data_IF_572489646503
#
_entry.id   IF_572489646503
#
_cell.length_a   1.000
_cell.length_b   1.000
_cell.length_c   1.000
_cell.angle_alpha   90.00
_cell.angle_beta   90.00
_cell.angle_gamma   90.00
#
_symmetry.space_group_name_H-M   'P 1'
#
loop_
_entity.id
_entity.type
_entity.pdbx_description
1 polymer ?
#
# COMPACT_ATOMS: atom_id res chain seq x y z
N UNK A 1 10.55 22.81 -29.29
CA UNK A 1 9.13 22.41 -29.49
C UNK A 1 8.75 21.93 -27.92
N UNK A 2 7.69 22.02 -27.32
CA UNK A 2 7.75 21.48 -25.91
C UNK A 2 6.88 20.43 -25.98
N UNK A 3 7.05 19.40 -25.94
CA UNK A 3 6.13 18.10 -26.35
C UNK A 3 4.81 18.02 -25.65
N UNK A 4 4.71 18.31 -23.91
CA UNK A 4 3.50 18.56 -23.56
C UNK A 4 2.43 19.29 -23.96
N UNK A 5 3.37 20.77 -24.19
CA UNK A 5 2.15 21.75 -24.79
C UNK A 5 1.35 21.51 -26.26
N UNK A 6 2.69 20.62 -27.43
CA UNK A 6 1.96 20.52 -28.09
C UNK A 6 1.04 19.67 -28.16
N UNK A 7 1.31 18.20 -27.12
CA UNK A 7 0.19 17.03 -26.48
C UNK A 7 -0.97 17.92 -26.00
N UNK A 8 -0.72 18.49 -25.08
CA UNK A 8 -2.52 19.52 -24.78
C UNK A 8 -2.87 20.32 -25.78
N UNK A 9 -2.68 21.04 -26.49
CA UNK A 9 -3.16 21.74 -28.14
C UNK A 9 -3.86 20.92 -28.66
N UNK A 10 -3.42 19.37 -28.88
CA UNK A 10 -4.00 18.37 -30.24
C UNK A 10 -5.06 18.01 -28.96
N UNK A 11 -5.05 17.70 -27.83
CA UNK A 11 -6.34 17.39 -26.77
C UNK A 11 -7.35 18.01 -26.81
N UNK A 12 -6.72 19.57 -26.62
CA UNK A 12 -7.73 20.63 -26.79
C UNK A 12 -8.61 20.69 -27.99
N UNK A 13 -8.15 20.38 -29.39
CA UNK A 13 -8.55 20.07 -30.26
C UNK A 13 -9.14 19.18 -30.86
N UNK A 14 -9.57 18.08 -29.79
CA UNK A 14 -10.36 16.93 -30.09
C UNK A 14 -9.61 15.81 -29.79
N UNK A 15 -8.43 15.28 -30.05
CA UNK A 15 -7.65 14.03 -30.43
C UNK A 15 -8.07 13.48 -28.98
N UNK A 16 -8.47 11.80 -29.48
CA UNK A 16 -9.27 11.08 -28.72
C UNK A 16 -8.07 10.18 -27.26
N UNK A 17 -8.70 10.87 -26.87
CA UNK A 17 -8.66 10.32 -25.29
C UNK A 17 -7.93 9.14 -24.73
N UNK A 18 -9.01 8.49 -25.31
CA UNK A 18 -8.89 7.21 -25.38
C UNK A 18 -8.51 6.07 -26.44
N UNK A 19 -7.80 6.71 -27.14
CA UNK A 19 -6.79 6.09 -28.19
C UNK A 19 -5.75 5.20 -27.37
N UNK A 20 -5.75 4.25 -28.00
CA UNK A 20 -4.51 3.56 -27.67
C UNK A 20 -3.08 3.14 -28.75
N UNK A 21 -1.99 3.25 -28.38
CA UNK A 21 -0.75 3.34 -29.16
C UNK A 21 -1.03 1.37 -29.68
N UNK A 22 -0.18 1.56 -30.44
CA UNK A 22 0.09 0.08 -30.91
C UNK A 22 0.36 -1.42 -30.11
N UNK A 23 1.03 -0.75 -28.79
CA UNK A 23 1.60 -1.81 -27.40
C UNK A 23 0.03 -1.69 -27.06
N UNK A 24 -1.41 -1.21 -27.34
CA UNK A 24 -2.55 -1.57 -26.74
C UNK A 24 -2.87 -0.82 -25.18
N UNK A 25 -1.90 -0.02 -24.77
CA UNK A 25 -2.24 1.06 -23.80
C UNK A 25 -2.56 2.07 -24.19
N UNK A 26 -3.47 2.29 -23.41
CA UNK A 26 -4.15 4.02 -22.96
C UNK A 26 -3.04 5.16 -23.14
N UNK A 27 -3.56 6.09 -23.76
CA UNK A 27 -2.39 7.08 -23.92
C UNK A 27 -1.94 8.03 -22.43
N UNK A 28 -2.68 7.67 -21.72
CA UNK A 28 -2.20 8.48 -20.35
C UNK A 28 -1.56 7.05 -19.60
N UNK A 29 -1.79 6.29 -19.97
CA UNK A 29 -0.53 5.04 -19.66
C UNK A 29 0.95 5.25 -19.98
N UNK A 30 1.13 5.73 -21.12
CA UNK A 30 2.16 5.95 -21.93
C UNK A 30 2.94 7.09 -21.27
N UNK A 31 1.93 8.02 -21.32
CA UNK A 31 2.41 9.23 -20.32
C UNK A 31 2.92 9.24 -19.17
N UNK A 32 1.85 8.50 -18.03
CA UNK A 32 2.29 8.05 -16.71
C UNK A 32 4.09 6.81 -16.72
N UNK A 33 4.25 6.22 -17.86
CA UNK A 33 5.07 5.57 -18.00
C UNK A 33 6.70 6.46 -18.47
N UNK A 34 6.22 7.37 -18.98
CA UNK A 34 7.65 8.61 -19.14
C UNK A 34 7.58 9.60 -17.97
N UNK A 35 7.06 9.29 -16.74
CA UNK A 35 6.95 10.19 -15.58
C UNK A 35 6.78 10.89 -15.57
N UNK A 36 5.76 11.77 -16.59
CA UNK A 36 5.75 13.44 -16.83
C UNK A 36 4.16 13.16 -16.25
N UNK A 37 3.82 12.98 -15.00
CA UNK A 37 3.03 13.12 -14.44
C UNK A 37 2.40 14.86 -13.90
N UNK A 38 2.81 15.46 -14.54
CA UNK A 38 2.37 17.13 -14.97
C UNK A 38 1.37 17.23 -16.30
N UNK A 39 1.71 16.28 -17.10
CA UNK A 39 1.02 15.90 -18.53
C UNK A 39 0.23 15.08 -18.07
N UNK A 40 0.15 13.98 -17.40
CA UNK A 40 -1.07 13.51 -16.74
C UNK A 40 -1.73 13.96 -16.47
N UNK A 41 -2.19 14.87 -15.09
CA UNK A 41 -2.49 15.60 -14.38
C UNK A 41 -3.19 16.63 -15.43
N UNK A 42 -2.81 17.22 -16.53
CA UNK A 42 -3.17 18.20 -17.34
C UNK A 42 -4.10 17.89 -18.05
N UNK A 43 -3.95 16.72 -18.97
CA UNK A 43 -5.10 15.83 -19.16
C UNK A 43 -6.83 15.28 -18.16
N UNK A 44 -6.40 14.94 -17.20
CA UNK A 44 -7.23 14.74 -16.62
C UNK A 44 -7.78 15.46 -15.58
N UNK A 45 -7.48 17.29 -15.36
CA UNK A 45 -7.58 18.08 -15.23
C UNK A 45 -8.44 19.12 -16.60
N UNK A 46 -7.95 18.78 -17.79
CA UNK A 46 -9.03 19.14 -19.18
C UNK A 46 -10.22 18.23 -19.25
N UNK A 47 -9.97 16.65 -19.01
CA UNK A 47 -10.76 15.87 -19.09
C UNK A 47 -12.20 16.10 -17.89
N UNK A 48 -11.91 16.89 -16.83
CA UNK A 48 -12.53 16.95 -15.96
C UNK A 48 -13.55 18.06 -16.01
N UNK A 49 -13.12 19.23 -16.69
CA UNK A 49 -13.83 20.17 -17.20
C UNK A 49 -14.71 20.38 -18.09
N UNK A 50 -14.13 19.36 -19.56
CA UNK A 50 -14.39 19.28 -20.54
C UNK A 50 -15.47 17.94 -21.10
N UNK A 51 -15.55 16.92 -20.49
CA UNK A 51 -16.08 15.73 -20.36
C UNK A 51 -15.89 15.04 -18.89
N UNK A 52 -16.42 15.40 -17.89
CA UNK A 52 -16.61 15.00 -16.81
C UNK A 52 -16.90 13.64 -16.39
N UNK A 53 -18.02 13.15 -17.56
CA UNK A 53 -18.52 11.92 -17.56
C UNK A 53 -17.60 10.38 -17.81
N UNK A 54 -16.63 11.12 -18.83
CA UNK A 54 -15.38 10.41 -18.83
C UNK A 54 -14.20 10.28 -18.46
N UNK A 55 -13.93 11.22 -16.90
CA UNK A 55 -13.16 11.26 -16.29
C UNK A 55 -12.94 10.31 -15.23
N UNK A 56 -13.60 9.37 -14.99
CA UNK A 56 -13.75 8.16 -14.42
C UNK A 56 -12.97 7.17 -14.90
N UNK A 57 -13.63 7.30 -16.17
CA UNK A 57 -13.01 6.21 -17.41
C UNK A 57 -11.59 6.31 -17.30
N UNK A 58 -10.94 7.79 -17.80
CA UNK A 58 -9.50 8.16 -17.76
C UNK A 58 -8.40 7.62 -16.76
N UNK A 59 -9.29 7.77 -15.38
CA UNK A 59 -8.65 7.75 -14.26
C UNK A 59 -8.37 5.94 -13.91
N UNK A 60 -9.75 5.22 -14.10
CA UNK A 60 -9.90 3.82 -14.06
C UNK A 60 -8.25 3.07 -15.00
N UNK A 61 -7.99 3.82 -15.96
CA UNK A 61 -7.17 3.42 -17.05
C UNK A 61 -5.68 3.46 -16.96
N UNK A 62 -5.77 4.87 -16.66
CA UNK A 62 -4.13 5.06 -15.47
C UNK A 62 -3.56 4.21 -14.15
N UNK A 63 -5.01 4.16 -13.60
CA UNK A 63 -5.18 2.97 -11.95
C UNK A 63 -4.78 1.68 -12.27
N UNK A 64 -5.92 0.92 -13.01
CA UNK A 64 -5.67 -0.45 -13.83
C UNK A 64 -4.35 -0.97 -14.60
N UNK A 65 -3.38 0.22 -15.08
CA UNK A 65 -2.13 -0.37 -15.36
C UNK A 65 -1.11 -0.60 -14.50
N UNK A 66 -0.60 -1.58 -14.94
CA UNK A 66 0.39 -2.09 -13.80
C UNK A 66 1.84 -1.59 -14.16
N UNK A 67 2.08 -1.02 -13.19
CA UNK A 67 3.62 -0.09 -13.55
C UNK A 67 5.15 -0.87 -12.90
N UNK A 68 4.78 -2.01 -12.73
CA UNK A 68 5.92 -2.83 -12.60
C UNK A 68 6.43 -3.75 -13.51
N UNK A 69 5.53 -4.35 -14.41
CA UNK A 69 6.24 -5.02 -15.31
C UNK A 69 6.94 -4.46 -16.65
N UNK A 70 6.92 -3.16 -17.27
CA UNK A 70 7.35 -2.98 -18.08
C UNK A 70 8.06 -1.17 -18.01
N UNK A 71 8.32 -0.80 -16.97
CA UNK A 71 8.83 0.91 -16.79
C UNK A 71 9.79 1.56 -16.16
N UNK A 72 10.25 0.63 -15.03
CA UNK A 72 10.51 1.16 -13.86
C UNK A 72 10.31 2.28 -13.10
N UNK A 73 9.09 2.50 -13.18
CA UNK A 73 8.41 3.87 -13.15
C UNK A 73 9.16 3.85 -10.69
N UNK A 74 9.98 5.28 -11.13
CA UNK A 74 10.42 5.73 -9.72
C UNK A 74 9.70 5.40 -9.04
N UNK A 75 9.23 4.50 -7.64
CA UNK A 75 8.77 4.05 -6.85
C UNK A 75 8.22 5.19 -6.01
N UNK A 76 6.76 5.13 -6.01
CA UNK A 76 6.17 5.97 -4.78
C UNK A 76 5.41 7.04 -5.12
N UNK A 77 5.20 7.96 -6.43
CA UNK A 77 4.29 8.37 -6.42
C UNK A 77 2.73 8.28 -6.40
N UNK A 78 2.29 6.91 -7.41
CA UNK A 78 1.06 6.25 -7.25
C UNK A 78 1.00 5.83 -5.85
N UNK A 79 1.71 5.70 -4.82
CA UNK A 79 1.02 5.39 -3.29
C UNK A 79 0.97 6.25 -2.65
N UNK A 80 1.29 7.13 -3.22
CA UNK A 80 1.46 8.27 -1.85
C UNK A 80 -0.47 8.85 -1.54
N UNK A 81 -0.27 9.78 -0.34
CA UNK A 81 -1.50 10.23 0.40
C UNK A 81 -1.98 11.36 -0.84
N UNK A 82 -0.96 12.19 -1.35
CA UNK A 82 -0.60 12.96 -2.46
C UNK A 82 -1.72 12.80 -3.43
N UNK A 83 -1.41 11.52 -3.99
CA UNK A 83 -1.69 11.49 -5.48
C UNK A 83 -3.62 10.87 -5.18
N UNK A 84 -3.77 9.90 -4.27
CA UNK A 84 -4.82 9.07 -3.77
C UNK A 84 -5.81 11.14 -3.57
N UNK A 85 -5.61 11.60 -2.93
CA UNK A 85 -6.03 12.79 -2.74
C UNK A 85 -6.35 13.53 -4.09
N UNK A 86 -5.77 13.67 -4.61
CA UNK A 86 -5.83 14.32 -6.04
C UNK A 86 -7.05 13.19 -7.15
N UNK A 87 -6.28 12.11 -6.83
CA UNK A 87 -7.85 11.01 -7.25
C UNK A 87 -8.57 11.60 -6.85
N UNK A 88 -9.19 11.14 -5.41
CA UNK A 88 -10.58 11.08 -4.92
C UNK A 88 -11.35 12.66 -5.20
N UNK A 89 -10.24 13.88 -5.40
CA UNK A 89 -10.81 15.19 -5.78
C UNK A 89 -11.17 15.33 -7.20
N UNK A 90 -11.23 14.55 -7.82
CA UNK A 90 -11.55 14.32 -9.36
C UNK A 90 -12.68 13.41 -9.03
N UNK A 91 -12.77 12.08 -8.49
CA UNK A 91 -13.70 11.47 -8.25
C UNK A 91 -14.75 11.72 -7.62
N UNK A 92 -14.71 12.71 -6.67
CA UNK A 92 -15.67 12.97 -5.93
C UNK A 92 -15.75 12.24 -4.50
N UNK A 93 -14.92 10.92 -4.47
CA UNK A 93 -15.46 10.10 -3.43
C UNK A 93 -14.02 9.38 -2.58
N UNK A 94 -13.50 9.23 -1.57
CA UNK A 94 -12.72 7.51 -1.57
C UNK A 94 -13.19 6.32 -1.66
N UNK A 95 -14.80 6.39 -1.03
CA UNK A 95 -15.68 5.43 -2.01
C UNK A 95 -16.28 5.31 -2.76
N UNK A 96 -15.79 5.82 -4.06
CA UNK A 96 -16.02 5.72 -5.34
C UNK A 96 -15.88 4.41 -5.56
N UNK A 97 -17.39 4.04 -6.71
CA UNK A 97 -17.19 2.50 -7.12
C UNK A 97 -16.96 3.22 -8.48
N UNK A 98 -16.13 2.20 -9.30
CA UNK A 98 -16.05 1.68 -11.23
C UNK A 98 -17.81 1.11 -11.37
N UNK A 99 -17.79 1.47 -12.96
CA UNK A 99 -18.95 0.94 -13.47
C UNK A 99 -19.41 -0.73 -13.24
N UNK A 100 -18.62 -1.41 -13.18
CA UNK A 100 -18.02 -3.22 -13.01
C UNK A 100 -18.40 -3.36 -11.15
N UNK A 101 -18.34 -2.17 -10.90
CA UNK A 101 -18.51 -2.45 -9.17
C UNK A 101 -17.21 -2.15 -8.27
N UNK A 102 -16.28 -2.21 -8.85
CA UNK A 102 -14.56 -2.21 -8.44
C UNK A 102 -14.82 -0.70 -7.62
N UNK A 103 -14.16 -0.86 -6.51
CA UNK A 103 -14.00 0.16 -5.53
C UNK A 103 -12.30 0.76 -6.06
N UNK A 104 -12.00 1.46 -5.34
CA UNK A 104 -10.51 2.80 -5.40
C UNK A 104 -9.67 1.74 -5.13
N UNK A 105 -10.14 0.53 -3.59
CA UNK A 105 -9.02 -0.15 -3.00
C UNK A 105 -8.71 -1.15 -4.01
N UNK A 106 -9.62 -1.55 -5.14
CA UNK A 106 -9.23 -2.61 -5.79
C UNK A 106 -7.95 -2.28 -6.67
N UNK A 107 -8.02 -0.84 -6.71
CA UNK A 107 -6.96 -0.32 -7.89
C UNK A 107 -5.49 -0.12 -6.85
N UNK A 108 -5.32 -0.29 -6.09
CA UNK A 108 -3.78 0.02 -5.32
C UNK A 108 -2.84 -1.28 -5.22
N UNK A 109 -2.00 -0.87 -5.96
CA UNK A 109 -0.99 -1.84 -6.42
C UNK A 109 -0.05 -1.75 -5.19
N UNK A 110 -0.14 -1.61 -3.26
CA UNK A 110 0.49 -2.08 -2.57
C UNK A 110 0.00 -1.64 -1.56
N UNK A 111 0.56 -2.07 -0.18
CA UNK A 111 0.21 -1.96 0.96
C UNK A 111 0.03 -0.07 1.46
N UNK A 112 1.07 0.31 0.84
CA UNK A 112 1.53 2.08 1.06
C UNK A 112 0.36 2.80 0.50
N UNK A 113 -0.52 2.19 -0.77
CA UNK A 113 -1.25 2.96 -1.26
C UNK A 113 -2.82 2.06 -0.85
N UNK A 114 -3.33 1.40 -0.42
CA UNK A 114 -4.42 1.04 0.29
C UNK A 114 -4.18 1.74 1.96
N UNK A 115 -2.87 1.91 2.49
CA UNK A 115 -3.33 2.32 3.89
C UNK A 115 -3.47 4.30 3.38
N UNK A 116 -2.98 4.60 2.55
CA UNK A 116 -3.41 5.92 2.03
C UNK A 116 -4.73 6.50 1.59
N UNK A 117 -5.74 5.46 1.37
CA UNK A 117 -6.64 5.53 0.66
C UNK A 117 -7.84 5.66 2.47
N UNK A 118 -7.19 4.36 3.09
CA UNK A 118 -7.72 4.61 4.15
C UNK A 118 -7.65 5.88 5.15
N UNK A 119 -6.53 6.44 5.29
CA UNK A 119 -6.23 7.80 5.74
C UNK A 119 -7.33 8.70 5.27
N UNK A 120 -7.40 9.05 3.88
CA UNK A 120 -8.29 9.45 3.11
C UNK A 120 -9.68 9.46 3.27
N UNK A 121 -10.46 8.42 3.99
CA UNK A 121 -11.79 7.99 4.45
C UNK A 121 -12.44 6.69 3.43
N UNK A 122 -11.48 5.99 3.17
CA UNK A 122 -12.28 4.71 2.34
C UNK A 122 -12.74 4.20 3.35
N UNK A 123 -14.26 3.72 3.53
CA UNK A 123 -14.66 2.40 4.62
C UNK A 123 -15.56 1.46 3.89
N UNK A 124 -15.96 1.16 2.31
CA UNK A 124 -16.67 0.30 2.13
C UNK A 124 -15.91 -1.37 1.92
N UNK A 125 -15.54 -1.92 2.71
CA UNK A 125 -14.77 -2.89 2.70
C UNK A 125 -16.04 -3.88 2.66
N UNK A 126 -16.96 -3.93 2.67
CA UNK A 126 -18.22 -4.44 2.80
C UNK A 126 -18.46 -4.93 1.33
N UNK A 127 -18.60 -6.22 0.61
CA UNK A 127 -18.69 -6.94 -0.32
C UNK A 127 -19.49 -8.00 -0.18
N UNK A 128 -20.13 -8.32 -1.54
CA UNK A 128 -20.98 -9.87 -2.06
C UNK A 128 -20.06 -10.85 -2.88
N UNK A 129 -18.68 -10.66 -3.14
CA UNK A 129 -18.44 -11.54 -4.05
C UNK A 129 -16.64 -11.91 -3.58
N UNK A 130 -16.19 -10.58 -2.33
CA UNK A 130 -14.91 -11.33 -1.95
C UNK A 130 -13.75 -10.87 -2.54
N UNK A 131 -14.22 -9.82 -3.49
CA UNK A 131 -13.04 -9.27 -4.99
C UNK A 131 -12.29 -8.63 -3.74
N UNK A 132 -12.28 -8.13 -3.45
CA UNK A 132 -11.72 -6.77 -2.45
C UNK A 132 -10.84 -7.95 -1.26
N UNK A 133 -11.37 -8.45 -1.01
CA UNK A 133 -10.70 -9.43 0.74
C UNK A 133 -9.25 -10.21 -0.09
N UNK A 134 -9.79 -10.54 -1.66
CA UNK A 134 -8.75 -11.02 -2.17
C UNK A 134 -7.48 -10.46 -2.88
N UNK A 135 -8.02 -9.01 -3.43
CA UNK A 135 -6.99 -8.20 -3.25
C UNK A 135 -6.07 -7.41 -2.36
N UNK A 136 -6.74 -7.26 -1.13
CA UNK A 136 -5.67 -6.73 0.02
C UNK A 136 -5.31 -8.12 0.02
N UNK A 137 -5.52 -9.83 0.37
CA UNK A 137 -4.40 -10.49 0.83
C UNK A 137 -3.43 -10.65 -0.19
N UNK A 138 -4.00 -9.84 -1.53
CA UNK A 138 -2.54 -10.55 -2.66
C UNK A 138 -1.45 -9.57 -1.96
N UNK A 139 -1.81 -8.17 -1.33
CA UNK A 139 -0.74 -7.25 -0.56
C UNK A 139 0.33 -7.61 0.17
N UNK A 140 -0.28 -8.88 0.84
CA UNK A 140 0.48 -9.77 2.01
C UNK A 140 1.06 -8.94 3.10
N UNK A 141 0.19 -8.20 3.39
CA UNK A 141 0.03 -7.64 4.65
C UNK A 141 -1.20 -7.96 5.38
N UNK A 142 -0.84 -8.34 6.68
CA UNK A 142 -1.90 -9.51 7.08
C UNK A 142 -2.44 -8.07 8.33
N UNK A 143 -1.73 -7.52 8.59
CA UNK A 143 -2.82 -6.09 9.64
C UNK A 143 -3.60 -5.54 9.03
N UNK A 144 -3.05 -5.64 7.82
CA UNK A 144 -4.54 -4.64 7.06
C UNK A 144 -5.50 -5.63 6.10
N UNK A 145 -5.07 -6.93 6.33
CA UNK A 145 -6.42 -7.60 5.71
C UNK A 145 -7.27 -7.93 7.15
N UNK A 146 -6.45 -8.02 8.44
CA UNK A 146 -6.91 -8.36 9.14
C UNK A 146 -8.07 -6.98 9.49
N UNK A 147 -7.74 -6.10 9.49
CA UNK A 147 -8.47 -4.25 9.20
C UNK A 147 -8.94 -4.23 8.20
N UNK A 148 -9.06 -4.96 7.32
CA UNK A 148 -10.33 -5.23 6.54
C UNK A 148 -11.75 -6.08 6.86
N UNK A 149 -11.08 -7.18 7.61
CA UNK A 149 -12.21 -7.98 7.64
C UNK A 149 -13.07 -7.08 9.26
N UNK A 150 -12.06 -6.72 10.00
CA UNK A 150 -12.77 -5.64 11.16
C UNK A 150 -13.97 -4.70 10.91
N UNK A 151 -13.47 -3.98 9.59
CA UNK A 151 -14.43 -3.08 9.19
C UNK A 151 -15.44 -3.67 7.99
N UNK A 152 -15.55 -4.34 7.97
CA UNK A 152 -16.97 -5.35 7.74
C UNK A 152 -16.74 -6.02 6.29
N UNK A 153 -15.24 -6.18 6.06
CA UNK A 153 -14.76 -7.04 4.82
C UNK A 153 -15.59 -8.52 4.75
N UNK A 154 -16.11 -9.18 3.91
CA UNK A 154 -17.03 -10.44 4.38
C UNK A 154 -16.26 -11.84 4.64
N UNK A 155 -15.70 -12.11 5.78
CA UNK A 155 -14.94 -12.96 5.86
C UNK A 155 -15.56 -14.57 5.72
N UNK A 156 -17.03 -14.67 5.19
CA UNK A 156 -18.04 -15.51 5.05
C UNK A 156 -17.34 -15.96 3.65
N UNK A 157 -15.99 -15.88 3.25
CA UNK A 157 -15.40 -16.79 1.83
C UNK A 157 -16.14 -17.51 1.03
N UNK A 158 -17.07 -17.73 0.80
CA UNK A 158 -17.56 -19.14 0.01
C UNK A 158 -16.83 -19.49 -1.15
N UNK A 159 -16.46 -20.86 -0.97
CA UNK A 159 -16.42 -22.03 -2.27
C UNK A 159 -14.43 -21.13 -2.90
N UNK A 160 -14.35 -20.97 -3.66
CA UNK A 160 -13.35 -20.40 -4.25
C UNK A 160 -12.70 -18.96 -4.05
N UNK A 161 -12.86 -18.47 -3.28
CA UNK A 161 -12.46 -17.26 -2.67
C UNK A 161 -12.02 -17.46 -1.54
N UNK A 162 -12.35 -18.08 -0.84
CA UNK A 162 -11.81 -18.46 0.84
C UNK A 162 -10.87 -19.51 0.33
N UNK A 163 -10.69 -20.63 -0.59
CA UNK A 163 -9.51 -20.90 -1.02
C UNK A 163 -8.22 -20.19 -1.66
N UNK A 164 -8.80 -19.19 -2.22
CA UNK A 164 -7.20 -18.34 -2.85
C UNK A 164 -6.72 -17.26 -1.75
N UNK A 165 -8.08 -17.03 -1.10
CA UNK A 165 -6.95 -16.12 0.29
C UNK A 165 -6.69 -16.93 1.00
N UNK A 166 -6.71 -18.08 1.19
CA UNK A 166 -6.20 -18.78 1.82
C UNK A 166 -4.53 -19.17 1.78
N UNK A 167 -4.52 -19.76 -0.08
CA UNK A 167 -3.81 -20.02 -0.60
C UNK A 167 -3.13 -19.30 -0.85
N UNK A 168 -2.81 -17.57 -0.75
CA UNK A 168 -2.22 -16.54 -0.20
C UNK A 168 -1.26 -16.69 0.83
N UNK A 169 -2.12 -16.44 2.05
CA UNK A 169 -1.86 -16.64 2.98
C UNK A 169 -0.48 -18.02 3.62
N UNK A 170 -1.19 -18.46 2.91
CA UNK A 170 -0.46 -20.17 3.37
C UNK A 170 1.01 -19.81 2.28
N UNK A 171 1.21 -19.06 1.29
CA UNK A 171 2.50 -18.51 0.45
C UNK A 171 3.49 -17.52 1.34
N UNK A 172 2.36 -17.11 2.03
CA UNK A 172 3.35 -15.67 3.41
C UNK A 172 3.90 -16.63 3.90
N UNK A 173 3.05 -17.66 4.79
CA UNK A 173 3.75 -18.04 5.99
C UNK A 173 4.74 -18.60 5.47
N UNK A 174 5.06 -19.90 4.01
CA UNK A 174 6.05 -20.59 3.46
C UNK A 174 7.15 -19.08 3.19
N UNK A 175 7.28 -17.92 3.36
CA UNK A 175 8.23 -17.01 3.16
C UNK A 175 8.28 -16.06 4.27
N UNK A 176 7.55 -16.51 5.07
CA UNK A 176 7.98 -15.96 6.66
C UNK A 176 9.09 -16.90 7.37
N UNK A 177 9.29 -17.79 6.93
CA UNK A 177 10.76 -18.72 7.03
C UNK A 177 11.85 -18.23 6.87
N UNK A 178 11.84 -16.87 6.05
CA UNK A 178 13.30 -16.95 5.94
C UNK A 178 13.82 -15.30 6.51
N UNK A 179 13.05 -14.65 6.82
CA UNK A 179 12.86 -12.99 7.02
C UNK A 179 11.71 -12.77 8.47
N UNK A 180 12.97 -12.12 9.57
CA UNK A 180 12.70 -12.05 11.33
C UNK A 180 11.90 -10.60 11.27
N UNK A 181 10.95 -10.79 10.58
CA UNK A 181 10.55 -8.97 9.95
C UNK A 181 8.71 -8.44 10.55
N UNK A 182 8.16 -9.18 11.41
CA UNK A 182 6.89 -9.23 11.73
C UNK A 182 6.51 -8.39 12.81
N UNK A 183 7.77 -7.86 13.36
CA UNK A 183 7.53 -7.02 15.27
C UNK A 183 7.87 -5.37 15.26
N UNK A 184 7.91 -5.16 13.98
CA UNK A 184 8.34 -3.50 13.63
C UNK A 184 7.67 -2.80 14.17
N UNK A 185 5.83 -2.88 14.51
CA UNK A 185 4.52 -2.04 15.03
C UNK A 185 4.46 -2.48 16.87
N UNK A 186 5.06 -3.49 17.35
CA UNK A 186 5.17 -3.58 18.80
C UNK A 186 5.80 -2.59 19.82
N UNK A 187 5.76 -1.61 19.72
CA UNK A 187 6.16 -0.55 20.31
C UNK A 187 7.09 -0.55 21.76
N UNK A 188 6.02 -1.65 22.86
CA UNK A 188 6.97 -1.46 24.04
C UNK A 188 8.00 -3.01 23.88
N UNK A 189 7.67 -3.89 22.92
CA UNK A 189 8.51 -5.24 22.73
C UNK A 189 9.96 -4.33 22.07
N UNK A 190 10.02 -3.19 20.97
CA UNK A 190 11.15 -2.55 20.66
C UNK A 190 11.54 -1.47 21.51
N UNK A 191 10.94 -0.82 22.32
CA UNK A 191 11.68 -0.45 23.41
C UNK A 191 12.39 -1.00 24.25
N UNK A 192 11.79 -2.40 24.54
CA UNK A 192 12.69 -3.23 25.22
C UNK A 192 13.72 -3.82 24.87
N UNK A 193 13.96 -4.03 23.20
CA UNK A 193 14.64 -4.55 22.65
C UNK A 193 15.92 -3.79 22.62
N UNK A 194 15.59 -2.61 22.05
CA UNK A 194 16.77 -1.37 22.64
C UNK A 194 17.11 -1.05 23.31
N UNK A 195 16.44 -1.30 24.55
CA UNK A 195 16.89 -1.28 26.15
C UNK A 195 18.02 -2.37 26.09
N UNK A 196 17.45 -3.39 25.83
CA UNK A 196 18.22 -4.40 25.96
C UNK A 196 19.42 -4.57 25.20
N UNK A 197 19.83 -3.89 24.17
CA UNK A 197 20.91 -3.58 23.00
C UNK A 197 21.76 -2.71 23.63
N UNK A 198 21.24 -1.76 24.13
CA UNK A 198 21.81 -0.82 24.41
C UNK A 198 22.55 -1.08 25.89
N UNK A 199 22.12 -1.61 27.03
CA UNK A 199 22.65 -2.72 27.79
C UNK A 199 23.72 -3.84 27.37
N UNK A 200 23.41 -4.42 26.33
CA UNK A 200 24.64 -5.16 25.84
C UNK A 200 26.18 -4.41 25.57
N UNK A 201 25.40 -3.25 24.93
CA UNK A 201 26.45 -2.66 24.22
C UNK A 201 27.61 -1.96 25.62
N UNK A 202 26.71 -1.42 26.63
CA UNK A 202 27.13 -0.69 27.82
C UNK A 202 28.19 -1.79 28.32
N UNK A 203 27.46 -3.43 28.21
CA UNK A 203 28.15 -4.68 28.82
C UNK A 203 29.80 -5.18 28.40
N UNK A 204 29.89 -4.50 26.44
CA UNK A 204 30.18 -5.29 26.11
C UNK A 204 31.93 -3.97 26.00
N UNK A 205 31.58 -3.23 26.69
CA UNK A 205 32.73 -1.78 26.75
C UNK A 205 33.19 -2.26 28.21
N UNK A 206 32.58 -3.01 28.91
CA UNK A 206 33.40 -3.49 30.15
C UNK A 206 34.59 -4.49 30.44
N UNK A 207 35.66 -4.81 31.95
CA UNK A 207 36.57 -5.54 31.47
C UNK A 207 35.93 -6.44 32.49
N UNK A 208 35.92 -7.24 31.98
CA UNK A 208 35.85 -9.37 32.53
C UNK A 208 35.34 -9.54 34.38
N UNK A 209 36.87 -8.81 35.07
CA UNK A 209 36.17 -8.78 36.59
C UNK A 209 34.71 -8.01 36.49
N UNK A 210 34.77 -6.98 36.48
CA UNK A 210 33.59 -6.19 36.27
C UNK A 210 32.31 -6.66 35.87
N UNK A 211 32.34 -7.27 35.27
CA UNK A 211 31.24 -8.29 34.26
C UNK A 211 30.58 -9.40 35.56
N UNK A 212 31.89 -9.97 36.00
CA UNK A 212 31.78 -10.79 36.89
C UNK A 212 30.99 -10.45 38.13
N UNK A 213 31.10 -8.65 38.76
CA UNK A 213 30.51 -8.59 39.89
C UNK A 213 29.13 -8.27 39.76
N UNK A 214 28.71 -8.11 38.52
CA UNK A 214 27.76 -7.53 38.06
C UNK A 214 26.50 -8.50 38.28
N UNK A 215 26.77 -9.34 36.98
CA UNK A 215 26.07 -10.52 37.29
C UNK A 215 25.98 -11.12 38.44
N UNK A 216 26.60 -11.24 39.56
CA UNK A 216 26.53 -11.73 40.74
C UNK A 216 25.64 -11.16 41.79
N UNK A 217 25.78 -9.60 41.58
CA UNK A 217 24.96 -8.77 42.45
C UNK A 217 23.34 -9.05 41.50
N UNK A 218 23.35 -9.16 40.50
CA UNK A 218 21.74 -9.32 39.98
C UNK A 218 21.49 -11.01 39.99
N UNK A 219 22.20 -11.95 40.08
CA UNK A 219 22.06 -13.14 40.13
C UNK A 219 21.44 -12.77 41.84
N UNK A 220 22.31 -12.45 43.04
CA UNK A 220 21.51 -11.90 44.04
C UNK A 220 20.01 -11.34 44.61
N UNK A 221 19.72 -10.21 43.72
CA UNK A 221 18.89 -9.18 43.55
C UNK A 221 18.16 -10.44 43.06
N UNK A 222 17.58 -11.25 42.31
CA UNK A 222 16.58 -11.96 41.87
C UNK A 222 16.57 -13.27 42.37
N UNK A 223 17.42 -13.54 43.68
CA UNK A 223 17.60 -14.62 44.35
C UNK A 223 16.56 -14.42 45.48
N UNK A 224 17.31 -12.56 46.32
CA UNK A 224 16.46 -11.94 47.42
C UNK A 224 14.19 -11.89 46.95
N UNK A 225 14.59 -11.84 45.62
CA UNK A 225 13.29 -11.31 45.76
C UNK A 225 11.99 -12.48 45.38
N UNK A 226 13.24 -13.60 45.09
CA UNK A 226 12.44 -15.26 45.06
C UNK A 226 11.93 -15.43 46.24
N UNK A 227 13.20 -14.91 47.45
CA UNK A 227 12.72 -15.57 48.65
C UNK A 227 11.79 -14.53 49.69
N UNK A 228 11.30 -13.88 48.57
CA UNK A 228 10.03 -13.13 49.75
C UNK A 228 10.59 -12.18 50.65
N UNK A 229 11.86 -11.72 50.65
CA UNK A 229 12.69 -10.59 51.38
C UNK A 229 12.43 -9.32 50.40
#
# INVERSE_FOLDING_TARGET
>A
MNIPDTAMMLVENGANLFSTLRNGFPIICTVAARQNWTLVWRIIDFASASHPDLTPRLIRDLLEWDFEETYRVAHGQHDSIHFWSRVISKLGSPNFSFQDGKTLMHMTHGVRSARALIKLGFTKFKQTKGDLLEHIASLHDLPLFRFAITNGGDAHLHKHWGWRILGLLLRDLARISDVDNDRFWDIPEQISIDELKKEMEDLATKAYPELKIEVMARLRGMWRKAQGE
#
